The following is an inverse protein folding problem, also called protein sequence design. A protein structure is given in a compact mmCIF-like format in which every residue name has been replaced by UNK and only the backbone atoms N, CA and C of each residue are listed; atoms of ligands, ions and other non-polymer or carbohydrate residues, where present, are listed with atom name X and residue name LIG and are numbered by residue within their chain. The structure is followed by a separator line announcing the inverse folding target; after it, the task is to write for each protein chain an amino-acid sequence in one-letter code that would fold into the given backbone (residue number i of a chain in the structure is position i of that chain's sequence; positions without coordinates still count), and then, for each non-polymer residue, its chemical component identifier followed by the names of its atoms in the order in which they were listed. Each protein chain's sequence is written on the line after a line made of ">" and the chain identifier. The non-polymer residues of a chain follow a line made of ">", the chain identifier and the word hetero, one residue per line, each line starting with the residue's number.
data_IF_775108707963
#
_entry.id   IF_775108707963
#
_cell.length_a   1.000
_cell.length_b   1.000
_cell.length_c   1.000
_cell.angle_alpha   90.00
_cell.angle_beta   90.00
_cell.angle_gamma   90.00
#
_symmetry.space_group_name_H-M   'P 1'
#
loop_
_entity.id
_entity.type
_entity.pdbx_description
1 polymer ?
#
# COMPACT_ATOMS: atom_id res chain seq x y z
N UNK A 1 -35.64 20.70 33.43
CA UNK A 1 -35.46 21.73 31.84
C UNK A 1 -34.02 20.67 31.04
N UNK A 2 -34.78 19.60 29.90
CA UNK A 2 -33.50 19.32 29.37
C UNK A 2 -33.08 20.32 28.15
N UNK A 3 -31.58 20.66 28.29
CA UNK A 3 -31.25 21.83 27.72
C UNK A 3 -30.51 20.45 26.44
N UNK A 4 -31.57 20.49 25.51
CA UNK A 4 -31.12 19.63 24.11
C UNK A 4 -30.25 20.47 23.79
N UNK A 5 -28.69 19.74 23.26
CA UNK A 5 -27.33 20.34 22.51
C UNK A 5 -28.20 20.48 21.07
N UNK A 6 -28.91 21.36 20.67
CA UNK A 6 -29.70 21.34 20.10
C UNK A 6 -29.55 21.20 17.86
N UNK A 7 -28.90 22.34 18.00
CA UNK A 7 -28.71 22.30 16.21
C UNK A 7 -27.16 22.73 15.94
N UNK A 8 -26.28 23.51 16.61
CA UNK A 8 -25.27 23.81 16.23
C UNK A 8 -23.88 22.61 16.68
N UNK A 9 -23.69 21.99 17.73
CA UNK A 9 -22.60 21.15 18.12
C UNK A 9 -22.84 19.75 17.30
N UNK A 10 -24.10 19.74 17.12
CA UNK A 10 -25.03 18.35 15.47
C UNK A 10 -23.90 18.77 14.10
N UNK A 11 -24.69 20.36 13.97
CA UNK A 11 -24.11 20.72 12.38
C UNK A 11 -22.30 20.65 12.62
N UNK A 12 -21.69 20.94 13.42
CA UNK A 12 -20.09 20.87 13.78
C UNK A 12 -19.34 19.95 13.77
N UNK A 13 -19.85 18.72 14.49
CA UNK A 13 -19.63 17.22 14.17
C UNK A 13 -19.80 17.25 12.80
N UNK A 14 -21.25 16.61 11.65
CA UNK A 14 -21.07 16.95 10.98
C UNK A 14 -20.23 17.41 9.64
N UNK A 15 -20.33 18.46 10.21
CA UNK A 15 -19.17 19.30 8.82
C UNK A 15 -17.79 18.76 9.63
N UNK A 16 -17.50 18.65 10.61
CA UNK A 16 -16.01 17.91 10.78
C UNK A 16 -15.82 16.46 9.97
N UNK A 17 -16.74 15.51 10.30
CA UNK A 17 -17.00 14.53 9.97
C UNK A 17 -17.05 14.65 8.39
N UNK A 18 -17.69 15.27 7.93
CA UNK A 18 -16.97 15.55 6.35
C UNK A 18 -16.08 15.73 5.95
N UNK A 19 -15.83 16.84 6.67
CA UNK A 19 -14.14 17.05 6.15
C UNK A 19 -13.20 16.05 6.03
N UNK A 20 -13.00 15.20 7.02
CA UNK A 20 -12.31 14.34 7.35
C UNK A 20 -12.56 13.14 6.21
N UNK A 21 -13.53 12.25 5.91
CA UNK A 21 -14.09 12.48 4.85
C UNK A 21 -13.58 12.72 3.90
N UNK A 22 -13.42 13.40 3.69
CA UNK A 22 -13.01 14.27 2.12
C UNK A 22 -11.26 14.10 2.25
N UNK A 23 -11.09 14.60 3.08
CA UNK A 23 -9.25 14.16 3.65
C UNK A 23 -9.07 12.62 3.26
N UNK A 24 -9.54 11.76 3.84
CA UNK A 24 -9.05 10.21 3.69
C UNK A 24 -9.70 10.09 2.45
N UNK A 25 -10.71 10.22 1.88
CA UNK A 25 -11.24 9.94 0.14
C UNK A 25 -9.68 10.73 -0.59
N UNK A 26 -9.51 12.04 0.03
CA UNK A 26 -8.64 12.20 -1.04
C UNK A 26 -6.98 11.80 -1.12
N UNK A 27 -6.74 11.54 0.11
CA UNK A 27 -5.86 10.37 0.51
C UNK A 27 -6.02 9.04 -0.10
N UNK A 28 -7.05 8.50 -0.30
CA UNK A 28 -6.63 6.99 -0.67
C UNK A 28 -7.92 6.48 -2.23
N UNK A 29 -8.16 7.70 -2.56
CA UNK A 29 -8.65 7.74 -4.00
C UNK A 29 -7.91 7.05 -5.53
N UNK A 30 -6.43 6.75 -5.07
CA UNK A 30 -5.46 6.90 -5.99
C UNK A 30 -5.05 5.38 -6.11
N UNK A 31 -5.41 4.43 -4.75
CA UNK A 31 -4.80 3.05 -4.93
C UNK A 31 -5.86 2.27 -6.12
N UNK A 32 -5.26 0.80 -6.27
CA UNK A 32 -6.03 0.34 -7.33
C UNK A 32 -6.86 -0.80 -6.86
N UNK A 33 -7.39 -0.42 -5.79
CA UNK A 33 -8.98 -1.08 -4.95
C UNK A 33 -9.20 -0.21 -4.55
N UNK A 34 -9.34 1.24 -4.25
CA UNK A 34 -10.36 1.85 -4.03
C UNK A 34 -12.10 1.90 -4.19
N UNK A 35 -12.48 1.87 -3.59
CA UNK A 35 -14.31 1.43 -4.18
C UNK A 35 -14.79 2.50 -4.23
N UNK A 36 -14.89 3.09 -5.91
CA UNK A 36 -15.15 4.67 -6.07
C UNK A 36 -16.43 4.53 -6.20
N UNK A 37 -17.17 3.41 -6.56
CA UNK A 37 -19.06 3.49 -5.89
C UNK A 37 -19.10 3.45 -5.12
N UNK A 38 -18.15 3.70 -3.58
CA UNK A 38 -19.15 3.92 -2.01
C UNK A 38 -18.39 5.47 -2.06
N UNK A 39 -18.05 6.39 -2.80
CA UNK A 39 -18.28 7.72 -2.43
C UNK A 39 -19.61 7.78 -2.67
N UNK A 40 -20.72 7.46 -3.39
CA UNK A 40 -22.14 8.14 -4.00
C UNK A 40 -22.86 7.15 -2.64
N UNK A 41 -22.85 6.39 -1.99
CA UNK A 41 -23.17 5.39 -1.58
C UNK A 41 -23.17 6.32 0.64
N UNK A 42 -22.17 6.62 0.68
CA UNK A 42 -21.77 7.40 1.79
C UNK A 42 -21.94 8.87 1.96
N UNK A 43 -22.38 9.29 1.25
CA UNK A 43 -22.68 10.84 1.34
C UNK A 43 -23.38 11.27 2.47
N UNK A 44 -24.23 10.35 3.02
CA UNK A 44 -24.96 10.79 3.76
C UNK A 44 -24.26 10.50 5.20
N UNK A 45 -24.06 11.72 6.14
CA UNK A 45 -22.68 11.82 6.75
C UNK A 45 -22.46 10.96 8.49
N UNK A 46 -24.10 10.27 8.22
CA UNK A 46 -23.96 8.96 9.48
C UNK A 46 -23.40 7.41 9.41
N UNK A 47 -22.76 7.57 7.80
CA UNK A 47 -21.88 5.97 7.51
C UNK A 47 -20.18 6.54 7.28
N UNK A 48 -19.48 7.69 7.51
CA UNK A 48 -18.56 8.18 7.05
C UNK A 48 -17.77 6.58 7.54
N UNK A 49 -18.01 5.87 8.95
CA UNK A 49 -17.14 5.39 9.76
C UNK A 49 -17.16 3.86 9.03
N UNK A 50 -18.46 3.32 8.88
CA UNK A 50 -18.55 1.93 7.79
C UNK A 50 -17.35 2.15 6.45
N UNK A 51 -17.43 3.47 5.80
CA UNK A 51 -17.10 3.69 4.33
C UNK A 51 -15.46 3.56 5.15
N UNK A 52 -14.90 4.07 5.57
CA UNK A 52 -13.82 3.73 5.98
C UNK A 52 -13.26 2.62 6.74
N UNK A 53 -13.94 1.44 7.59
CA UNK A 53 -13.63 0.60 7.62
C UNK A 53 -13.55 -0.50 6.51
N UNK A 54 -14.51 -0.42 5.90
CA UNK A 54 -15.20 -1.19 4.65
C UNK A 54 -14.39 -1.21 3.65
N UNK A 55 -13.78 0.19 3.28
CA UNK A 55 -12.81 0.65 2.65
C UNK A 55 -11.39 0.04 2.60
N UNK A 56 -11.08 -0.12 4.04
CA UNK A 56 -10.24 -0.59 4.92
C UNK A 56 -10.28 -2.10 5.33
N UNK A 57 -10.58 -3.27 4.60
CA UNK A 57 -11.45 -4.56 4.25
C UNK A 57 -9.84 -5.28 5.96
N UNK A 58 -10.69 -5.81 6.74
CA UNK A 58 -10.08 -6.25 7.97
C UNK A 58 -8.80 -4.95 8.44
N UNK A 59 -9.39 -3.62 8.75
CA UNK A 59 -8.44 -2.60 9.49
C UNK A 59 -7.19 -2.59 9.21
N UNK A 60 -6.52 -3.36 7.99
CA UNK A 60 -5.54 -3.40 7.43
C UNK A 60 -4.77 -4.14 6.33
N UNK A 61 -5.07 -2.77 5.25
CA UNK A 61 -4.72 -3.08 4.19
C UNK A 61 -3.46 -2.37 3.89
N UNK A 62 -2.41 -3.06 4.17
CA UNK A 62 -1.25 -2.92 4.89
C UNK A 62 0.10 -2.71 3.06
N UNK A 63 0.17 -1.94 3.07
CA UNK A 63 1.36 -2.11 1.70
C UNK A 63 0.48 -1.81 0.31
N UNK A 64 -0.08 -0.72 0.43
CA UNK A 64 -1.00 -0.15 -0.49
C UNK A 64 0.01 0.59 -1.74
N UNK A 65 -0.17 -0.07 -3.43
CA UNK A 65 0.42 0.20 -4.18
C UNK A 65 -0.29 1.40 -5.30
N UNK A 66 -0.28 2.35 -5.59
CA UNK A 66 -1.15 3.46 -6.73
C UNK A 66 -1.68 2.80 -7.73
N UNK A 67 -2.80 2.63 -8.78
CA UNK A 67 -3.08 2.37 -9.38
C UNK A 67 -1.56 2.11 -10.67
N UNK A 68 -0.94 3.11 -10.60
CA UNK A 68 0.68 3.10 -11.48
C UNK A 68 1.59 2.54 -10.95
N UNK A 69 1.58 2.36 -9.89
CA UNK A 69 2.74 1.28 -9.01
C UNK A 69 2.51 -0.05 -10.06
N UNK A 70 1.20 -0.38 -9.68
CA UNK A 70 0.57 -1.70 -9.75
C UNK A 70 0.58 -1.64 -11.73
N UNK A 71 0.26 -0.70 -12.39
CA UNK A 71 0.75 -1.14 -13.71
C UNK A 71 2.16 -1.05 -14.08
N UNK A 72 3.31 -0.78 -12.81
CA UNK A 72 4.43 -0.87 -13.30
C UNK A 72 4.42 -2.35 -12.78
N UNK A 73 4.20 -2.62 -11.95
CA UNK A 73 4.32 -4.28 -11.42
C UNK A 73 4.16 -5.23 -12.58
N UNK A 74 2.63 -5.05 -13.09
CA UNK A 74 2.18 -5.91 -13.56
C UNK A 74 2.74 -6.12 -15.02
N UNK A 75 3.30 -4.69 -15.54
CA UNK A 75 4.14 -4.85 -16.77
C UNK A 75 5.88 -5.60 -16.72
N UNK A 76 6.29 -5.92 -15.18
CA UNK A 76 7.73 -5.94 -15.31
C UNK A 76 7.87 -7.44 -15.51
N UNK A 77 9.12 -7.95 -16.51
CA UNK A 77 9.42 -9.13 -16.18
C UNK A 77 9.10 -9.93 -15.08
N UNK A 78 9.81 -8.99 -13.95
CA UNK A 78 10.00 -9.99 -12.46
C UNK A 78 9.84 -9.04 -11.70
N UNK A 79 9.10 -9.34 -10.71
CA UNK A 79 9.14 -8.58 -9.00
C UNK A 79 10.15 -9.21 -7.82
N UNK A 80 10.76 -7.94 -6.98
CA UNK A 80 11.40 -8.87 -6.52
C UNK A 80 11.34 -7.78 -5.00
N UNK A 81 10.60 -9.11 -4.07
CA UNK A 81 9.82 -8.52 -2.41
C UNK A 81 11.47 -8.51 -1.67
N UNK A 82 12.02 -7.39 -1.62
CA UNK A 82 12.91 -7.02 -0.75
C UNK A 82 12.46 -6.91 0.54
N UNK A 83 13.19 -8.27 1.16
CA UNK A 83 12.92 -8.11 2.83
C UNK A 83 11.46 -9.10 3.09
N UNK A 84 11.54 -10.42 3.85
CA UNK A 84 10.81 -11.29 4.02
C UNK A 84 10.07 -11.04 5.42
N UNK A 85 9.93 -10.05 5.60
CA UNK A 85 9.04 -10.32 6.97
C UNK A 85 7.34 -9.61 6.86
N UNK A 86 6.83 -9.53 7.96
CA UNK A 86 5.40 -9.33 7.71
C UNK A 86 4.59 -8.70 6.74
N UNK A 87 5.65 -7.20 6.35
CA UNK A 87 5.56 -6.71 5.05
C UNK A 87 5.51 -7.24 3.87
N UNK A 88 6.70 -7.96 3.56
CA UNK A 88 6.85 -9.01 2.75
C UNK A 88 5.51 -10.02 2.31
N UNK A 89 5.31 -10.53 3.06
CA UNK A 89 4.32 -11.69 3.31
C UNK A 89 3.21 -10.86 2.87
N UNK A 90 2.84 -9.59 3.18
CA UNK A 90 1.40 -9.18 3.11
C UNK A 90 1.51 -8.51 1.61
N UNK A 91 2.66 -8.22 1.17
CA UNK A 91 2.87 -7.85 -0.31
C UNK A 91 2.66 -8.59 -1.30
N UNK A 92 3.02 -10.01 -1.06
CA UNK A 92 3.05 -11.61 -1.59
C UNK A 92 1.80 -11.82 -1.42
N UNK A 93 0.31 -11.53 -0.44
CA UNK A 93 -0.91 -11.78 -0.32
C UNK A 93 -1.43 -10.98 -1.53
N UNK A 94 -0.84 -9.43 -1.86
CA UNK A 94 -1.70 -8.39 -2.39
C UNK A 94 -1.26 -8.79 -3.94
N UNK A 95 0.12 -8.96 -4.37
CA UNK A 95 0.43 -9.74 -5.34
C UNK A 95 -0.47 -11.13 -6.28
N UNK A 96 -0.01 -12.15 -4.73
CA UNK A 96 -1.17 -13.60 -5.58
C UNK A 96 -2.62 -12.82 -5.75
N UNK A 97 -3.65 -11.81 -4.87
CA UNK A 97 -4.47 -11.40 -5.02
C UNK A 97 -5.15 -10.75 -6.51
N UNK A 98 -4.04 -10.27 -6.87
CA UNK A 98 -3.54 -9.42 -8.34
C UNK A 98 -3.23 -10.83 -9.72
N UNK A 99 -3.30 -12.00 -9.13
CA UNK A 99 -2.77 -12.52 -10.43
C UNK A 99 -1.46 -12.41 -10.67
N UNK A 100 -0.28 -12.04 -9.80
CA UNK A 100 0.42 -11.40 -9.91
C UNK A 100 1.78 -12.76 -9.26
N UNK A 101 2.13 -13.33 -10.16
CA UNK A 101 2.93 -14.54 -9.94
C UNK A 101 4.68 -14.94 -9.67
N UNK A 102 5.10 -13.73 -10.37
CA UNK A 102 6.03 -13.64 -11.25
C UNK A 102 7.23 -12.78 -10.07
N UNK A 103 6.82 -13.42 -8.71
CA UNK A 103 7.90 -12.41 -7.80
C UNK A 103 8.63 -13.26 -7.16
N UNK A 104 9.53 -12.69 -6.54
CA UNK A 104 10.42 -13.44 -6.01
C UNK A 104 11.06 -12.67 -4.46
N UNK A 105 11.32 -13.61 -3.16
CA UNK A 105 12.01 -12.61 -1.84
C UNK A 105 13.46 -13.35 -2.71
N UNK A 106 13.63 -11.62 -1.71
CA UNK A 106 15.21 -11.22 -2.04
C UNK A 106 15.80 -10.83 -0.49
N UNK A 107 17.50 -11.03 -0.33
CA UNK A 107 17.77 -10.24 0.45
C UNK A 107 19.17 -9.71 0.22
N UNK A 108 19.73 -9.01 1.21
CA UNK A 108 21.02 -7.94 0.97
C UNK A 108 21.94 -9.23 0.57
N UNK A 109 22.13 -10.21 1.65
CA UNK A 109 22.84 -11.10 2.01
C UNK A 109 22.57 -12.15 2.50
N UNK A 110 22.83 -13.87 2.02
CA UNK A 110 22.06 -14.58 2.21
C UNK A 110 23.49 -15.27 3.16
N UNK A 111 22.79 -15.64 4.66
CA UNK A 111 23.40 -16.62 5.76
C UNK A 111 22.88 -17.83 5.32
N UNK A 112 21.84 -18.19 4.41
CA UNK A 112 21.22 -19.71 4.38
C UNK A 112 21.68 -20.13 2.73
N UNK A 113 21.57 -20.75 2.40
CA UNK A 113 21.91 -20.72 0.85
C UNK A 113 20.95 -21.06 -0.41
N UNK A 114 19.83 -20.90 0.60
CA UNK A 114 18.58 -20.66 -0.23
C UNK A 114 17.56 -19.62 -0.48
N UNK A 115 18.33 -18.56 -0.48
CA UNK A 115 17.86 -17.16 -0.44
C UNK A 115 18.29 -16.55 -1.03
N UNK A 116 17.46 -16.24 -2.29
CA UNK A 116 17.79 -15.45 -3.57
C UNK A 116 18.50 -13.72 -2.78
N UNK A 117 19.84 -13.87 -3.48
CA UNK A 117 20.31 -12.33 -2.97
C UNK A 117 19.49 -11.29 -4.01
N UNK A 118 19.84 -9.95 -3.58
CA UNK A 118 19.81 -8.99 -4.77
C UNK A 118 20.52 -8.69 -6.08
N UNK A 119 21.66 -9.05 -5.45
CA UNK A 119 23.18 -8.85 -6.44
C UNK A 119 22.47 -10.07 -7.48
N UNK A 120 22.11 -11.32 -7.38
CA UNK A 120 21.93 -11.85 -8.81
C UNK A 120 21.23 -11.27 -10.09
N UNK A 121 20.29 -10.42 -9.59
CA UNK A 121 19.56 -9.61 -9.93
C UNK A 121 19.93 -8.30 -11.04
N UNK A 122 21.23 -7.93 -10.77
CA UNK A 122 21.89 -6.91 -11.43
C UNK A 122 21.89 -6.65 -12.91
N UNK A 123 22.08 -8.06 -13.53
CA UNK A 123 21.93 -8.26 -15.10
C UNK A 123 20.47 -7.82 -15.74
N UNK A 124 19.77 -8.11 -15.03
CA UNK A 124 18.15 -7.97 -15.31
C UNK A 124 17.80 -6.30 -14.77
N UNK A 125 18.39 -6.21 -13.91
CA UNK A 125 17.98 -4.33 -13.43
C UNK A 125 17.06 -3.89 -13.89
N UNK A 126 16.93 -3.23 -15.07
CA UNK A 126 15.82 -2.66 -15.98
C UNK A 126 14.74 -3.18 -15.78
N UNK A 127 14.29 -4.45 -16.22
CA UNK A 127 13.91 -5.39 -16.55
C UNK A 127 12.61 -5.71 -15.23
N UNK A 128 13.03 -5.63 -13.79
CA UNK A 128 12.78 -5.90 -12.88
C UNK A 128 12.34 -4.49 -11.81
N UNK A 129 11.27 -4.78 -11.27
CA UNK A 129 10.86 -4.20 -9.82
C UNK A 129 11.08 -4.47 -9.24
N UNK A 130 11.74 -3.71 -7.86
CA UNK A 130 12.31 -4.12 -6.23
C UNK A 130 11.46 -3.40 -5.71
N UNK A 131 10.40 -4.41 -4.39
CA UNK A 131 9.47 -4.00 -3.64
C UNK A 131 10.38 -3.78 -2.48
N UNK A 132 10.30 -2.42 -1.74
CA UNK A 132 11.05 -2.38 -0.76
C UNK A 132 10.01 -2.84 0.47
N UNK A 133 10.36 -3.80 1.16
CA UNK A 133 9.08 -4.68 1.98
C UNK A 133 9.77 -4.62 3.40
N UNK A 134 10.27 -3.49 4.36
CA UNK A 134 10.45 -3.42 5.53
C UNK A 134 10.25 -2.02 6.01
N UNK A 135 9.55 -1.73 7.93
CA UNK A 135 9.50 -0.70 8.00
C UNK A 135 10.88 -0.25 8.68
N UNK A 136 11.37 -1.15 8.86
CA UNK A 136 12.58 -0.76 10.27
C UNK A 136 13.87 -0.46 9.17
N UNK A 137 13.89 -0.97 7.87
CA UNK A 137 15.16 -0.80 7.34
C UNK A 137 15.44 -0.38 5.97
N UNK A 138 13.57 0.28 5.88
CA UNK A 138 12.92 0.90 4.35
C UNK A 138 14.46 1.97 4.06
N UNK A 139 15.08 2.70 4.25
CA UNK A 139 15.41 3.57 3.91
C UNK A 139 17.37 2.69 3.76
N UNK A 140 17.36 1.70 4.51
CA UNK A 140 18.74 1.02 4.11
C UNK A 140 18.49 -0.26 3.09
N UNK A 141 17.71 -0.52 2.36
CA UNK A 141 17.27 -1.56 1.89
C UNK A 141 16.92 -0.53 0.50
N UNK A 142 16.38 0.66 0.35
CA UNK A 142 16.44 1.11 -0.86
C UNK A 142 17.66 1.71 -0.91
N UNK A 143 18.37 2.29 -0.32
CA UNK A 143 19.76 2.61 -0.62
C UNK A 143 20.81 1.33 -1.01
N UNK A 144 20.40 0.63 -0.75
CA UNK A 144 21.40 -0.45 -1.20
C UNK A 144 20.73 -0.95 -2.85
N UNK A 145 19.47 -1.11 -2.86
CA UNK A 145 18.87 -1.25 -4.37
C UNK A 145 18.94 -0.10 -5.37
N UNK A 146 19.39 1.27 -4.78
CA UNK A 146 20.06 2.17 -5.42
C UNK A 146 21.24 2.28 -5.98
N UNK A 147 21.82 1.61 -4.94
CA UNK A 147 23.73 1.35 -5.43
C UNK A 147 24.05 0.65 -5.95
N UNK A 148 23.31 -0.50 -6.34
CA UNK A 148 23.11 -1.69 -7.08
C UNK A 148 22.45 -1.29 -8.28
N UNK A 149 22.07 0.13 -8.60
CA UNK A 149 21.82 0.53 -10.13
C UNK A 149 20.41 -0.03 -10.51
N UNK A 150 19.45 -0.76 -9.38
CA UNK A 150 17.78 -0.89 -9.88
C UNK A 150 17.25 0.82 -9.80
N UNK A 151 16.47 0.82 -11.02
CA UNK A 151 15.40 2.16 -11.21
C UNK A 151 14.15 1.90 -11.06
N UNK A 152 13.67 0.79 -11.10
CA UNK A 152 12.01 0.60 -10.93
C UNK A 152 12.14 0.12 -9.00
N UNK A 153 12.54 1.17 -8.53
CA UNK A 153 11.70 0.74 -6.60
C UNK A 153 11.09 1.42 -6.48
N UNK A 154 10.08 0.32 -6.07
CA UNK A 154 8.51 1.02 -5.20
C UNK A 154 8.86 0.60 -3.87
N UNK A 155 8.47 1.95 -2.92
CA UNK A 155 8.37 1.29 -1.61
C UNK A 155 6.77 1.51 -1.36
N UNK A 156 6.31 0.75 -0.74
CA UNK A 156 4.81 0.63 -0.44
C UNK A 156 4.55 1.65 0.87
N UNK A 157 3.18 2.63 0.02
CA UNK A 157 2.60 3.20 1.39
C UNK A 157 1.94 2.48 2.94
N UNK A 158 2.94 2.98 3.90
CA UNK A 158 2.57 2.18 5.01
C UNK A 158 1.65 2.99 6.00
#
# INVERSE_FOLDING_TARGET
>A
MDDEPSYSLRDEILTYLKSLANALYSRYKDIDCFPDDYRYKYIQTEHVLPLIQAGFYKGYFPYKFSKSQMDIIRNSNRVLIYGRGKVGEAVEELLVERGISNYTFVVTQSENSNEAVISDWIPMKKNVVVIISSTKYCDELYKNATDLGFTNIIIPQF
#
